data_IF_934169871253
#
_entry.id   IF_934169871253
#
_cell.length_a   1.000
_cell.length_b   1.000
_cell.length_c   1.000
_cell.angle_alpha   90.00
_cell.angle_beta   90.00
_cell.angle_gamma   90.00
#
_symmetry.space_group_name_H-M   'P 1'
#
loop_
_entity.id
_entity.type
_entity.pdbx_description
1 polymer ?
#
# COMPACT_ATOMS: atom_id res chain seq x y z
N UNK A 1 13.69 3.70 7.13
CA UNK A 1 12.67 2.99 7.63
C UNK A 1 12.87 3.03 9.29
N UNK A 2 12.06 3.58 10.15
CA UNK A 2 11.93 3.50 11.81
C UNK A 2 11.05 2.86 12.21
N UNK A 3 11.30 2.09 12.89
CA UNK A 3 10.41 1.56 14.16
C UNK A 3 10.14 1.70 15.52
N UNK A 4 9.56 1.88 16.41
CA UNK A 4 9.37 2.52 17.53
C UNK A 4 9.30 1.18 18.79
N UNK A 5 10.05 1.57 19.47
CA UNK A 5 9.97 0.25 20.32
C UNK A 5 8.52 -0.69 20.81
N UNK A 6 7.75 0.82 20.99
CA UNK A 6 6.52 0.54 21.03
C UNK A 6 5.27 0.02 20.23
N UNK A 7 5.91 -0.80 18.50
CA UNK A 7 5.61 -1.32 17.90
C UNK A 7 5.74 -2.99 18.12
N UNK A 8 6.49 -3.63 18.93
CA UNK A 8 7.12 -4.74 19.44
C UNK A 8 6.20 -5.18 20.87
N UNK A 9 6.18 -3.80 21.41
CA UNK A 9 5.77 -3.99 23.05
C UNK A 9 4.10 -3.90 23.40
N UNK A 10 3.59 -2.90 21.74
CA UNK A 10 2.02 -2.79 22.15
C UNK A 10 1.58 -2.92 20.50
N UNK A 11 1.78 -4.37 19.80
CA UNK A 11 1.42 -3.79 18.43
C UNK A 11 -0.34 -3.83 18.49
N UNK A 12 -0.35 -2.57 17.23
CA UNK A 12 -1.90 -2.51 16.86
C UNK A 12 -2.01 -4.08 15.92
N UNK A 13 -3.43 -4.18 16.96
CA UNK A 13 -4.11 -5.67 15.55
C UNK A 13 -5.01 -4.71 14.21
N UNK A 14 -5.55 -3.93 14.60
CA UNK A 14 -6.64 -3.83 13.18
C UNK A 14 -6.31 -2.51 13.26
N UNK A 15 -5.54 -2.23 11.67
CA UNK A 15 -5.20 -1.26 11.03
C UNK A 15 -6.15 -1.03 9.69
N UNK A 16 -6.04 0.51 9.21
CA UNK A 16 -6.67 0.94 8.61
C UNK A 16 -5.75 1.99 7.35
N UNK A 17 -5.85 1.18 6.29
CA UNK A 17 -5.30 2.63 5.10
C UNK A 17 -5.76 3.56 5.08
N UNK A 18 -5.61 4.53 5.10
CA UNK A 18 -5.81 6.09 4.58
C UNK A 18 -5.67 6.44 3.28
N UNK A 19 -6.76 7.18 2.30
CA UNK A 19 -6.01 7.70 1.26
C UNK A 19 -4.45 8.37 0.98
N UNK A 20 -4.38 7.38 0.19
CA UNK A 20 -3.15 8.74 -0.01
C UNK A 20 -3.05 9.54 -0.95
N UNK A 21 -1.44 10.48 -0.24
CA UNK A 21 -1.70 11.74 -0.82
C UNK A 21 -0.67 12.49 -1.89
N UNK A 22 -0.71 13.02 -2.47
CA UNK A 22 0.31 13.18 -3.75
C UNK A 22 0.77 14.58 -3.22
N UNK A 23 2.24 14.75 -2.90
CA UNK A 23 3.17 15.56 -2.69
C UNK A 23 3.25 16.54 -4.08
N UNK A 24 3.41 15.77 -5.42
CA UNK A 24 3.86 16.11 -6.98
C UNK A 24 2.48 16.73 -7.22
N UNK A 25 3.05 17.94 -7.02
CA UNK A 25 2.13 18.97 -7.64
C UNK A 25 2.36 19.00 -9.25
N UNK A 26 1.43 19.07 -10.06
CA UNK A 26 1.61 18.91 -11.61
C UNK A 26 2.57 19.00 -12.16
N UNK A 27 3.56 19.69 -11.65
CA UNK A 27 4.69 20.45 -12.36
C UNK A 27 5.58 19.34 -13.20
N UNK A 28 5.53 17.77 -13.19
CA UNK A 28 6.90 16.94 -13.74
C UNK A 28 6.43 16.54 -14.67
N UNK A 29 4.68 15.90 -15.07
CA UNK A 29 4.75 15.35 -15.76
C UNK A 29 4.62 15.70 -16.89
N UNK A 30 4.56 16.87 -17.89
CA UNK A 30 4.41 17.63 -18.82
C UNK A 30 5.33 18.70 -19.53
N UNK A 31 6.26 18.57 -18.62
CA UNK A 31 7.41 19.42 -19.60
C UNK A 31 8.71 19.09 -20.78
N UNK A 32 8.28 17.37 -20.85
CA UNK A 32 9.13 17.10 -22.02
C UNK A 32 8.60 16.11 -23.31
N UNK A 33 7.45 17.00 -23.09
CA UNK A 33 6.44 16.58 -24.59
C UNK A 33 5.63 17.72 -24.99
N UNK A 34 6.18 18.29 -26.17
CA UNK A 34 5.41 19.41 -26.99
C UNK A 34 3.72 18.88 -26.83
N UNK A 35 2.91 18.53 -25.96
CA UNK A 35 1.28 18.10 -26.30
C UNK A 35 0.41 19.38 -25.63
N UNK A 36 -0.77 19.04 -25.83
CA UNK A 36 -1.96 19.88 -25.36
C UNK A 36 -1.91 20.63 -23.94
N UNK A 37 -1.82 21.52 -23.46
CA UNK A 37 -1.58 21.62 -22.38
C UNK A 37 -3.26 21.04 -21.48
N UNK A 38 -3.04 19.66 -21.01
CA UNK A 38 -4.02 19.21 -20.07
C UNK A 38 -4.55 20.43 -18.79
N UNK A 39 -5.61 20.66 -18.69
CA UNK A 39 -6.58 21.41 -17.72
C UNK A 39 -5.85 21.23 -16.13
N UNK A 40 -5.69 22.25 -15.78
CA UNK A 40 -5.17 21.77 -13.76
C UNK A 40 -6.35 20.79 -13.29
N UNK A 41 -7.33 20.60 -13.57
CA UNK A 41 -8.60 19.69 -13.32
C UNK A 41 -8.38 18.37 -13.43
N UNK A 42 -7.69 18.48 -15.14
CA UNK A 42 -7.30 16.61 -15.58
C UNK A 42 -5.93 16.45 -15.12
N UNK A 43 -5.29 17.44 -14.33
CA UNK A 43 -3.74 16.36 -14.17
C UNK A 43 -4.23 16.61 -12.15
N UNK A 44 -5.11 17.29 -11.53
CA UNK A 44 -5.73 16.96 -10.44
C UNK A 44 -6.26 15.26 -10.44
N UNK A 45 -7.29 15.06 -10.85
CA UNK A 45 -7.58 13.76 -11.31
C UNK A 45 -6.65 12.52 -12.04
N UNK A 46 -5.86 12.76 -12.09
CA UNK A 46 -4.66 12.07 -13.05
C UNK A 46 -3.92 11.45 -11.41
N UNK A 47 -4.05 12.58 -11.02
CA UNK A 47 -2.55 12.68 -9.38
C UNK A 47 -3.52 11.65 -8.45
N UNK A 48 -4.73 11.93 -8.41
CA UNK A 48 -5.15 10.83 -7.63
C UNK A 48 -5.98 9.86 -7.53
N UNK A 49 -5.83 9.25 -9.10
CA UNK A 49 -6.02 7.82 -9.43
C UNK A 49 -4.56 7.35 -9.30
N UNK A 50 -3.24 7.95 -9.56
CA UNK A 50 -2.17 7.25 -9.10
C UNK A 50 -1.72 6.82 -7.75
N UNK A 51 -2.28 7.91 -7.31
CA UNK A 51 -1.70 7.80 -5.36
C UNK A 51 -2.90 6.66 -4.98
N UNK A 52 -3.94 6.76 -5.51
CA UNK A 52 -4.75 5.23 -5.11
C UNK A 52 -4.74 3.79 -5.40
N UNK A 53 -4.19 4.10 -6.79
CA UNK A 53 -2.99 2.59 -7.76
C UNK A 53 -1.96 2.24 -6.25
N UNK A 54 -0.87 3.18 -5.93
CA UNK A 54 -0.30 2.47 -5.08
C UNK A 54 -0.51 2.07 -3.99
N UNK A 55 -1.86 2.74 -3.21
CA UNK A 55 -2.54 2.61 -2.05
C UNK A 55 -3.42 1.18 -1.93
N UNK A 56 -3.60 0.61 -3.27
CA UNK A 56 -4.27 -0.28 -3.43
C UNK A 56 -3.12 -1.62 -3.61
N UNK A 57 -1.85 -1.23 -4.18
CA UNK A 57 -0.63 -2.59 -3.90
C UNK A 57 -0.33 -2.28 -2.93
N UNK A 58 0.19 -1.27 -1.89
CA UNK A 58 0.32 -1.32 -0.81
C UNK A 58 -0.24 -2.44 -0.05
N UNK A 59 -2.26 -2.23 -0.01
CA UNK A 59 -3.28 -2.96 0.60
C UNK A 59 -2.76 -4.13 0.53
N UNK A 60 -2.54 -4.60 -0.89
CA UNK A 60 -2.26 -5.95 -1.32
C UNK A 60 -1.59 -6.18 -0.56
N UNK A 61 -0.47 -5.98 -0.90
CA UNK A 61 1.28 -6.64 -0.06
C UNK A 61 1.15 -6.78 1.91
N UNK A 62 0.40 -5.76 2.07
CA UNK A 62 0.41 -5.45 3.47
C UNK A 62 -0.78 -6.57 3.96
N UNK A 63 -1.05 -7.48 3.38
CA UNK A 63 -2.40 -8.34 4.16
C UNK A 63 -1.31 -9.58 4.35
N UNK A 64 -0.28 -9.75 3.85
CA UNK A 64 0.97 -10.40 3.81
C UNK A 64 1.45 -9.89 5.33
N UNK A 65 1.24 -9.28 6.33
CA UNK A 65 1.97 -8.84 7.95
C UNK A 65 0.87 -9.44 8.82
N UNK A 66 -0.37 -10.00 8.39
CA UNK A 66 -1.02 -10.63 9.45
C UNK A 66 -1.78 -9.64 10.41
N UNK A 67 -1.77 -8.14 9.98
CA UNK A 67 -2.68 -7.38 10.47
C UNK A 67 -4.24 -7.94 10.49
N UNK A 68 -5.17 -7.31 10.73
CA UNK A 68 -6.63 -7.48 10.36
C UNK A 68 -6.58 -5.90 10.04
N UNK A 69 -6.64 -6.27 8.59
CA UNK A 69 -6.91 -4.84 7.31
C UNK A 69 -8.72 -4.33 7.14
N UNK A 70 -8.67 -3.12 7.48
CA UNK A 70 -9.85 -2.75 7.38
C UNK A 70 -10.18 -2.48 5.96
N UNK A 71 -11.38 -3.39 5.24
CA UNK A 71 -11.66 -2.92 4.00
C UNK A 71 -11.12 -1.50 3.42
N UNK A 72 -10.82 -1.29 2.18
CA UNK A 72 -10.34 0.02 1.35
C UNK A 72 -11.71 0.87 1.10
N UNK A 73 -12.71 0.16 0.59
CA UNK A 73 -14.15 0.76 0.58
C UNK A 73 -14.85 1.18 1.59
N UNK A 74 -14.68 0.04 2.75
CA UNK A 74 -15.24 0.71 4.15
C UNK A 74 -14.68 2.27 4.85
N UNK A 75 -13.41 2.32 4.70
CA UNK A 75 -12.46 3.33 5.06
C UNK A 75 -12.86 4.58 4.26
N UNK A 76 -12.82 4.63 3.00
CA UNK A 76 -13.48 5.53 1.79
C UNK A 76 -14.49 5.92 1.57
N UNK A 77 -15.85 5.19 2.26
CA UNK A 77 -17.20 5.02 2.59
C UNK A 77 -17.32 6.01 3.56
N UNK A 78 -16.59 5.53 4.83
CA UNK A 78 -16.82 6.38 6.16
C UNK A 78 -16.06 7.70 6.18
N UNK A 79 -15.21 7.89 5.22
CA UNK A 79 -14.71 9.41 5.17
C UNK A 79 -15.26 10.38 4.09
N UNK A 80 -16.22 9.59 3.27
CA UNK A 80 -16.98 10.66 2.69
C UNK A 80 -18.28 11.11 3.51
N UNK A 81 -18.75 10.06 4.01
CA UNK A 81 -19.96 10.62 5.28
C UNK A 81 -19.64 11.23 5.77
N UNK A 82 -18.54 11.43 6.67
CA UNK A 82 -17.78 12.64 7.62
C UNK A 82 -17.56 13.38 6.42
N UNK A 83 -17.29 14.03 5.33
CA UNK A 83 -17.28 15.00 4.65
C UNK A 83 -15.55 15.14 4.35
N UNK A 84 -14.63 14.43 4.49
CA UNK A 84 -13.10 14.32 4.17
C UNK A 84 -13.17 13.73 3.19
N UNK A 85 -13.20 14.86 2.20
CA UNK A 85 -12.72 14.53 0.84
C UNK A 85 -11.45 14.23 0.12
N UNK A 86 -10.97 14.97 0.74
CA UNK A 86 -9.38 15.53 0.31
C UNK A 86 -8.47 14.81 1.79
N UNK A 87 -6.89 14.23 0.97
CA UNK A 87 -5.76 14.03 2.17
C UNK A 87 -5.95 15.26 3.28
N UNK A 88 -5.43 16.53 2.28
CA UNK A 88 -5.18 17.80 3.54
C UNK A 88 -6.61 17.45 4.36
N UNK A 89 -7.71 16.99 4.03
CA UNK A 89 -8.96 16.98 5.14
C UNK A 89 -8.91 15.96 6.07
N UNK A 90 -8.06 14.67 5.76
CA UNK A 90 -7.31 13.82 6.97
C UNK A 90 -6.48 14.39 8.05
N UNK A 91 -5.57 15.30 7.89
CA UNK A 91 -4.69 15.82 8.40
C UNK A 91 -5.33 16.68 9.75
N UNK A 92 -6.37 17.07 9.69
CA UNK A 92 -7.20 17.98 9.99
C UNK A 92 -7.70 17.52 11.47
N UNK A 93 -7.67 16.35 11.16
CA UNK A 93 -8.57 15.30 11.55
C UNK A 93 -7.68 14.45 12.94
N UNK A 94 -7.58 14.43 14.40
CA UNK A 94 -6.82 13.88 15.01
C UNK A 94 -7.22 12.14 14.78
N UNK A 95 -5.84 11.19 14.82
CA UNK A 95 -5.41 10.06 14.31
C UNK A 95 -6.66 8.69 15.72
N UNK A 96 -6.47 9.69 17.06
CA UNK A 96 -7.65 9.05 17.48
C UNK A 96 -9.18 9.34 17.43
N UNK A 97 -9.55 10.26 16.77
CA UNK A 97 -11.20 10.66 16.26
C UNK A 97 -10.89 9.32 15.23
N UNK A 98 -10.32 9.47 13.94
CA UNK A 98 -10.66 8.79 12.98
C UNK A 98 -10.39 6.98 13.60
N UNK A 99 -9.75 6.76 14.35
CA UNK A 99 -9.25 5.38 14.84
C UNK A 99 -10.76 4.99 15.17
N UNK A 100 -11.31 6.09 15.95
CA UNK A 100 -12.46 5.69 17.13
C UNK A 100 -13.49 5.31 15.81
N UNK A 101 -13.31 6.34 14.69
CA UNK A 101 -14.64 5.78 13.62
C UNK A 101 -14.56 4.26 13.09
N UNK A 102 -13.57 4.44 12.93
CA UNK A 102 -13.09 3.44 11.92
C UNK A 102 -12.74 1.97 12.53
N UNK A 103 -12.74 2.13 13.83
CA UNK A 103 -12.43 1.06 14.43
C UNK A 103 -11.35 0.46 14.46
N UNK A 104 -10.14 1.17 14.18
CA UNK A 104 -8.98 0.76 14.35
C UNK A 104 -8.08 1.32 14.98
N UNK A 105 -7.24 0.27 15.09
CA UNK A 105 -5.79 0.25 16.53
C UNK A 105 -4.32 1.58 15.65
N UNK A 106 -3.88 1.14 14.65
CA UNK A 106 -3.43 2.20 13.98
C UNK A 106 -4.10 2.88 12.43
N UNK A 107 -3.27 3.33 12.25
CA UNK A 107 -4.17 4.42 11.32
C UNK A 107 -2.50 4.55 9.90
N UNK A 108 -2.43 4.13 8.48
CA UNK A 108 -1.51 4.21 7.81
C UNK A 108 -1.69 5.51 6.86
N UNK A 109 -1.01 6.26 7.01
CA UNK A 109 -1.28 7.38 5.83
C UNK A 109 0.33 7.62 5.39
N UNK A 110 -0.17 7.24 3.53
CA UNK A 110 0.83 7.20 2.41
C UNK A 110 0.91 8.66 2.01
N UNK A 111 1.98 8.86 1.25
CA UNK A 111 2.62 10.00 0.84
C UNK A 111 3.66 9.75 -0.68
N UNK A 112 3.03 10.12 -1.50
CA UNK A 112 3.98 9.84 -2.62
C UNK A 112 4.48 11.00 -2.79
N UNK A 113 5.89 11.03 -3.11
CA UNK A 113 6.79 11.78 -2.66
C UNK A 113 7.83 12.11 -3.96
N UNK A 114 7.76 11.14 -5.44
CA UNK A 114 8.20 11.20 -6.60
C UNK A 114 7.44 10.33 -7.27
N UNK A 115 6.73 11.35 -8.69
CA UNK A 115 6.71 10.08 -9.71
C UNK A 115 7.63 10.75 -11.13
N UNK A 116 7.91 10.10 -11.29
CA UNK A 116 8.60 11.00 -12.87
C UNK A 116 8.81 9.43 -14.15
N UNK A 117 8.11 9.91 -15.29
CA UNK A 117 7.63 8.94 -16.09
C UNK A 117 8.11 9.29 -17.06
N UNK A 118 9.55 9.65 -17.50
CA UNK A 118 10.37 10.30 -19.20
C UNK A 118 10.57 8.49 -20.08
N UNK A 119 10.06 9.37 -21.25
CA UNK A 119 10.35 8.60 -22.39
C UNK A 119 11.17 9.67 -23.91
N UNK A 120 12.30 9.38 -23.43
CA UNK A 120 12.72 9.83 -24.53
C UNK A 120 13.08 8.76 -25.97
N UNK A 121 13.26 8.80 -26.86
CA UNK A 121 13.71 8.13 -28.44
C UNK A 121 14.48 7.16 -28.04
N UNK A 122 15.48 6.86 -27.05
CA UNK A 122 16.33 5.90 -26.86
C UNK A 122 16.70 6.39 -25.01
N UNK A 123 15.82 6.79 -24.49
CA UNK A 123 16.45 7.02 -22.88
C UNK A 123 14.64 6.71 -22.16
N UNK A 124 14.77 5.80 -21.56
CA UNK A 124 13.57 5.87 -20.80
C UNK A 124 14.31 5.79 -18.95
N UNK A 125 13.30 6.56 -18.14
CA UNK A 125 13.62 7.01 -17.20
C UNK A 125 12.63 6.83 -16.17
N UNK A 126 12.32 6.05 -15.38
CA UNK A 126 10.89 5.76 -14.43
C UNK A 126 11.51 6.15 -12.63
N UNK A 127 11.25 7.11 -12.02
CA UNK A 127 11.47 8.24 -10.80
C UNK A 127 10.26 7.14 -10.09
N UNK A 128 9.92 6.44 -9.01
CA UNK A 128 8.54 6.61 -8.28
C UNK A 128 8.91 6.45 -6.88
N UNK A 129 8.75 7.31 -5.84
CA UNK A 129 8.68 7.06 -4.37
C UNK A 129 7.18 7.58 -3.64
N UNK A 130 7.33 6.53 -2.32
CA UNK A 130 6.55 6.22 -1.60
C UNK A 130 6.86 6.19 -0.13
N UNK A 131 6.15 6.98 0.60
CA UNK A 131 6.38 7.57 1.92
C UNK A 131 5.31 7.04 2.64
N UNK A 132 5.62 6.12 4.07
CA UNK A 132 4.37 6.10 4.80
C UNK A 132 4.39 6.07 6.37
N UNK A 133 3.71 6.40 6.83
CA UNK A 133 3.26 7.01 8.55
C UNK A 133 2.25 5.78 9.28
N UNK A 134 2.73 4.82 9.97
CA UNK A 134 2.01 4.07 11.21
C UNK A 134 1.50 4.84 12.30
N UNK A 135 0.44 5.29 12.59
CA UNK A 135 -0.33 6.29 13.92
C UNK A 135 -0.41 5.64 14.87
N UNK A 136 -0.47 5.52 15.91
CA UNK A 136 -1.52 4.74 16.70
C UNK A 136 -2.83 5.54 17.13
N UNK A 137 -3.91 5.25 17.20
CA UNK A 137 -4.97 5.89 17.57
C UNK A 137 -5.26 5.94 18.98
N UNK A 138 -4.54 5.26 19.91
CA UNK A 138 -4.78 5.60 21.36
C UNK A 138 -3.89 7.05 21.59
N UNK A 139 -2.99 7.25 21.26
CA UNK A 139 -1.97 9.21 21.56
C UNK A 139 -2.00 9.25 20.88
N UNK A 140 -1.72 9.25 19.26
CA UNK A 140 -1.20 9.65 17.94
C UNK A 140 0.29 9.23 18.10
N UNK A 141 1.11 8.66 18.78
CA UNK A 141 2.42 8.23 18.35
C UNK A 141 2.37 7.06 17.32
N UNK A 142 3.41 7.27 16.69
CA UNK A 142 4.25 6.63 15.61
C UNK A 142 4.87 5.07 16.09
N UNK A 143 4.56 4.16 15.00
CA UNK A 143 4.94 3.10 15.40
C UNK A 143 6.03 2.82 14.45
N UNK A 144 5.49 3.14 13.44
CA UNK A 144 6.52 3.44 12.11
C UNK A 144 6.42 3.95 11.25
N UNK A 145 7.51 4.58 10.35
CA UNK A 145 7.79 5.19 8.91
C UNK A 145 8.98 5.11 8.42
N UNK A 146 8.51 5.36 6.63
CA UNK A 146 9.65 4.80 5.94
C UNK A 146 9.32 5.51 4.91
N UNK A 147 10.30 5.78 4.02
CA UNK A 147 10.28 6.27 2.44
C UNK A 147 11.04 5.04 1.56
N UNK A 148 10.08 4.55 0.60
CA UNK A 148 10.97 4.07 -0.55
C UNK A 148 11.72 4.74 -1.99
N UNK A 149 12.28 4.74 -2.40
CA UNK A 149 12.37 5.60 -4.13
C UNK A 149 12.91 4.39 -4.60
N UNK A 150 12.65 4.21 -5.92
CA UNK A 150 12.86 3.73 -7.02
C UNK A 150 13.57 4.52 -8.46
N UNK A 151 14.53 4.07 -8.74
CA UNK A 151 15.02 4.73 -10.36
C UNK A 151 15.49 3.74 -11.29
N UNK A 152 14.81 3.85 -12.15
CA UNK A 152 14.93 3.04 -12.96
C UNK A 152 15.47 3.45 -14.49
N UNK A 153 16.80 3.48 -14.78
CA UNK A 153 17.00 4.00 -16.30
C UNK A 153 17.45 3.08 -17.17
N UNK A 154 16.97 2.53 -18.33
CA UNK A 154 17.06 2.56 -19.42
C UNK A 154 17.71 3.31 -20.58
N UNK A 155 18.85 2.43 -21.06
CA UNK A 155 19.56 3.55 -22.43
C UNK A 155 19.37 2.52 -23.28
N UNK A 156 18.11 2.86 -24.41
CA UNK A 156 18.26 1.73 -25.49
C UNK A 156 19.26 2.57 -26.68
N UNK A 157 20.76 1.67 -27.50
CA UNK A 157 20.88 1.91 -28.14
C UNK A 157 20.82 1.26 -29.49
N UNK A 158 20.22 2.33 -29.88
CA UNK A 158 19.82 1.95 -31.22
C UNK A 158 21.10 1.91 -32.40
N UNK A 159 21.47 0.51 -32.66
CA UNK A 159 22.52 0.03 -33.56
C UNK A 159 21.75 0.09 -35.44
N UNK A 160 20.55 0.30 -35.29
CA UNK A 160 20.05 0.53 -36.62
C UNK A 160 19.22 1.04 -37.07
N UNK A 161 18.65 2.23 -38.29
CA UNK A 161 17.79 3.33 -38.29
C UNK A 161 16.61 2.19 -38.57
N UNK A 162 16.48 1.45 -39.10
CA UNK A 162 14.87 0.34 -38.96
C UNK A 162 14.66 -0.52 -37.44
N UNK A 163 15.57 -0.21 -36.32
CA UNK A 163 15.30 -0.50 -34.97
C UNK A 163 14.63 0.78 -34.38
N UNK A 164 14.81 1.76 -34.78
CA UNK A 164 14.35 3.38 -34.13
C UNK A 164 12.80 3.03 -34.18
N UNK A 165 12.74 2.95 -35.95
CA UNK A 165 11.03 2.93 -36.62
C UNK A 165 10.34 1.81 -35.70
N UNK A 166 10.69 1.06 -35.46
CA UNK A 166 10.31 -0.75 -34.88
C UNK A 166 10.06 0.13 -33.10
N UNK A 167 10.81 0.59 -32.44
CA UNK A 167 11.23 0.81 -30.94
C UNK A 167 10.36 2.13 -30.65
N UNK A 168 9.84 2.58 -32.01
CA UNK A 168 9.26 4.02 -31.82
C UNK A 168 7.57 3.51 -31.43
N UNK A 169 7.33 2.55 -32.93
CA UNK A 169 5.90 1.72 -32.79
C UNK A 169 6.02 0.80 -31.81
N UNK A 170 6.45 0.23 -31.14
CA UNK A 170 6.88 -0.46 -30.00
C UNK A 170 6.31 0.08 -28.34
N UNK A 171 7.19 1.16 -28.14
CA UNK A 171 6.76 2.47 -27.27
C UNK A 171 5.26 3.08 -27.52
N UNK A 172 4.61 2.11 -28.22
CA UNK A 172 3.19 2.97 -27.79
C UNK A 172 2.98 3.09 -25.96
N UNK A 173 1.58 3.93 -25.87
CA UNK A 173 1.12 4.35 -24.21
C UNK A 173 1.24 2.99 -23.68
N UNK A 174 0.65 1.87 -23.99
CA UNK A 174 0.11 0.78 -23.67
C UNK A 174 1.47 0.07 -22.38
N UNK A 175 2.64 0.26 -23.21
CA UNK A 175 4.05 -0.41 -22.76
C UNK A 175 4.54 0.65 -21.97
N UNK A 176 4.13 1.97 -21.71
CA UNK A 176 4.54 2.94 -20.49
C UNK A 176 4.18 2.78 -19.44
N UNK A 177 2.56 2.43 -19.34
CA UNK A 177 2.08 2.07 -17.91
C UNK A 177 2.04 0.63 -17.43
N UNK A 178 2.20 -0.25 -18.09
CA UNK A 178 3.16 -1.66 -17.06
C UNK A 178 4.41 -1.32 -16.95
N UNK A 179 5.34 -0.85 -17.26
CA UNK A 179 6.64 -0.15 -16.78
C UNK A 179 6.13 0.53 -15.47
N UNK A 180 5.53 1.50 -15.45
CA UNK A 180 5.27 2.44 -14.23
C UNK A 180 4.63 1.45 -13.42
N UNK A 181 3.72 0.65 -13.62
CA UNK A 181 2.86 -0.38 -12.71
C UNK A 181 3.62 -0.84 -11.80
N UNK A 182 4.46 -2.04 -12.56
CA UNK A 182 5.76 -2.81 -12.17
C UNK A 182 6.59 -2.24 -11.01
N UNK A 183 6.94 -1.04 -11.71
CA UNK A 183 8.18 -0.05 -10.83
C UNK A 183 6.92 0.34 -9.32
N UNK A 184 6.26 0.94 -9.98
CA UNK A 184 5.17 1.06 -8.64
C UNK A 184 5.08 0.04 -7.44
N UNK A 185 4.55 -1.36 -7.96
CA UNK A 185 3.91 -2.89 -7.04
C UNK A 185 5.79 -2.69 -6.25
N UNK A 186 7.27 -2.60 -7.27
CA UNK A 186 7.79 -3.21 -6.45
C UNK A 186 8.41 -2.27 -5.27
N UNK A 187 8.37 -0.92 -5.67
CA UNK A 187 8.55 0.12 -4.00
C UNK A 187 7.89 -0.24 -3.32
N UNK A 188 6.85 0.00 -3.31
CA UNK A 188 5.36 -0.63 -2.14
C UNK A 188 5.74 -2.23 -1.86
N UNK A 189 6.33 -3.09 -2.76
CA UNK A 189 6.83 -4.33 -2.06
C UNK A 189 8.12 -3.91 -1.06
N UNK A 190 8.38 -3.78 -1.89
CA UNK A 190 10.34 -2.78 -0.85
C UNK A 190 10.05 -2.80 0.24
N UNK A 191 8.58 -1.36 0.08
CA UNK A 191 8.48 -0.96 1.50
C UNK A 191 7.44 -1.56 2.60
N UNK A 192 6.69 -2.20 2.31
CA UNK A 192 5.86 -3.52 2.94
C UNK A 192 7.05 -4.52 3.54
N UNK A 193 7.65 -5.07 2.98
CA UNK A 193 8.82 -6.32 3.54
C UNK A 193 9.79 -5.55 4.73
N UNK A 194 9.74 -4.58 5.06
CA UNK A 194 10.27 -3.56 5.70
C UNK A 194 9.21 -3.63 7.27
N UNK A 195 8.38 -4.14 6.94
CA UNK A 195 6.99 -3.59 8.29
C UNK A 195 7.53 -5.60 8.80
N UNK A 196 7.55 -5.44 10.30
CA UNK A 196 8.05 -6.67 10.50
C UNK A 196 6.30 -7.27 11.01
N UNK A 197 7.00 -8.67 11.34
CA UNK A 197 5.79 -9.49 11.64
C UNK A 197 5.60 -9.69 12.52
N UNK A 198 4.55 -9.27 13.33
CA UNK A 198 4.58 -9.50 15.21
C UNK A 198 3.53 -10.94 15.25
N UNK A 199 4.92 -12.01 15.56
CA UNK A 199 4.59 -13.30 15.49
C UNK A 199 4.25 -13.74 16.96
N UNK A 200 3.60 -12.50 17.85
CA UNK A 200 2.70 -12.76 18.99
C UNK A 200 1.11 -13.14 18.82
N UNK A 201 0.55 -12.83 17.37
CA UNK A 201 -0.50 -12.94 17.46
C UNK A 201 -0.88 -14.36 16.68
N UNK A 202 0.41 -15.04 15.62
CA UNK A 202 0.33 -16.28 15.59
C UNK A 202 0.19 -17.14 16.78
N UNK A 203 0.90 -16.89 17.78
CA UNK A 203 1.40 -17.72 18.79
C UNK A 203 -0.25 -17.77 19.43
N UNK A 204 -0.86 -16.84 19.69
CA UNK A 204 -1.88 -16.32 20.26
C UNK A 204 -2.96 -17.29 19.80
N UNK A 205 -3.13 -17.13 17.96
CA UNK A 205 -4.32 -17.47 17.43
C UNK A 205 -3.98 -19.67 17.44
N UNK A 206 -2.45 -19.81 17.32
CA UNK A 206 -2.34 -21.55 17.34
C UNK A 206 -2.82 -21.99 18.89
N UNK A 207 -2.43 -21.21 19.98
CA UNK A 207 -2.91 -21.04 21.01
C UNK A 207 -4.67 -21.74 21.36
N UNK A 208 -5.19 -20.57 20.74
CA UNK A 208 -6.69 -20.90 21.04
C UNK A 208 -7.54 -22.09 19.28
N UNK A 209 -6.72 -22.46 19.08
CA UNK A 209 -7.04 -23.70 17.81
C UNK A 209 -6.56 -24.51 18.26
N UNK A 210 -5.70 -24.72 19.28
CA UNK A 210 -5.26 -25.56 19.94
C UNK A 210 -6.12 -26.02 21.41
N UNK A 211 -6.95 -25.08 21.96
CA UNK A 211 -7.82 -25.28 23.13
C UNK A 211 -8.81 -25.44 22.24
N UNK A 212 -9.46 -25.37 21.32
CA UNK A 212 -10.69 -25.87 20.26
C UNK A 212 -10.80 -26.94 20.35
N UNK A 213 -10.07 -27.34 19.78
CA UNK A 213 -9.41 -28.93 19.30
C UNK A 213 -9.53 -29.49 20.34
N UNK A 214 -8.89 -29.04 21.48
CA UNK A 214 -8.95 -29.83 22.97
C UNK A 214 -9.73 -30.20 23.38
N UNK A 215 -11.27 -28.92 23.33
CA UNK A 215 -12.75 -28.99 23.64
C UNK A 215 -13.53 -29.89 22.48
N UNK A 216 -12.97 -29.90 21.98
CA UNK A 216 -14.25 -30.73 20.49
C UNK A 216 -13.51 -32.16 20.80
N UNK A 217 -12.50 -32.55 21.01
CA UNK A 217 -12.05 -33.97 21.41
C UNK A 217 -12.75 -34.64 22.82
N UNK A 218 -12.31 -33.83 23.64
CA UNK A 218 -13.28 -34.17 25.47
C UNK A 218 -14.75 -34.21 24.57
N UNK A 219 -15.10 -33.30 23.88
CA UNK A 219 -16.71 -33.47 23.70
C UNK A 219 -17.01 -34.78 23.15
N UNK A 220 -16.11 -35.44 22.40
CA UNK A 220 -16.46 -36.56 21.53
C UNK A 220 -16.74 -38.04 22.54
N UNK A 221 -17.65 -38.62 22.26
CA UNK A 221 -18.29 -39.76 23.34
C UNK A 221 -16.86 -41.31 22.71
N UNK A 222 -16.73 -40.98 23.66
CA UNK A 222 -15.60 -42.29 23.57
C UNK A 222 -16.06 -43.55 23.53
N UNK A 223 -15.43 -44.09 21.98
CA UNK A 223 -16.17 -45.42 21.44
C UNK A 223 -15.46 -46.31 22.34
N UNK A 224 -16.05 -46.48 23.29
CA UNK A 224 -15.73 -47.55 24.23
C UNK A 224 -16.43 -48.92 22.78
N UNK A 225 -15.25 -49.44 23.03
CA UNK A 225 -14.89 -50.95 23.04
C UNK A 225 -16.33 -51.94 22.78
N UNK A 226 -17.18 -52.10 22.12
CA UNK A 226 -18.05 -53.60 22.11
C UNK A 226 -17.50 -54.23 21.14
N UNK A 227 -16.32 -54.84 21.66
CA UNK A 227 -16.09 -55.91 20.71
C UNK A 227 -15.21 -57.09 21.67
N UNK A 228 -15.97 -57.64 22.74
CA UNK A 228 -15.74 -58.52 23.14
C UNK A 228 -17.05 -59.70 23.51
N UNK A 229 -17.53 -60.39 23.12
CA UNK A 229 -18.32 -61.57 23.26
C UNK A 229 -19.08 -61.84 21.85
N UNK A 230 -18.30 -62.49 21.25
CA UNK A 230 -19.19 -63.93 20.53
C UNK A 230 -17.91 -64.40 19.79
#
# INVERSE_FOLDING_TARGET
FDIADRFYSDPPRKIAVLPFDNLIGGKYILNSIPLPRFSKKETEGWNWTYANRLRRFFFGHFASREFVDIELMYVDKTLQELGILTPNDLYKVPAQELGRILGADALIYGRVTEYKNSYYLLYKQIRIGLSIKCVSTKDGSTFFEGEQVRHDNDIRVATNPFDFVIASFQNSMSMRDVYAARASEEVVRELVLRIPIVNSFIEEEEQLIRERIREKMSSLPTLDAKVSDK
#
